data_IF_283615916775
#
_entry.id   IF_283615916775
#
_cell.length_a   1.000
_cell.length_b   1.000
_cell.length_c   1.000
_cell.angle_alpha   90.00
_cell.angle_beta   90.00
_cell.angle_gamma   90.00
#
_symmetry.space_group_name_H-M   'P 1'
#
loop_
_entity.id
_entity.type
_entity.pdbx_description
1 polymer ?
#
# COMPACT_ATOMS: atom_id res chain seq x y z
N UNK A 1 -3.33 -24.42 14.95
CA UNK A 1 -4.59 -24.25 13.63
C UNK A 1 -5.21 -24.61 13.86
N UNK A 2 -7.14 -23.88 14.26
CA UNK A 2 -8.10 -24.26 14.60
C UNK A 2 -8.93 -23.02 14.02
N UNK A 3 -9.97 -24.00 12.97
CA UNK A 3 -11.25 -23.17 13.01
C UNK A 3 -11.24 -21.60 11.89
N UNK A 4 -11.47 -22.35 10.44
CA UNK A 4 -12.39 -21.04 10.07
C UNK A 4 -13.36 -20.32 10.46
N UNK A 5 -12.71 -19.07 10.68
CA UNK A 5 -13.80 -18.14 10.35
C UNK A 5 -13.34 -17.54 8.98
N UNK A 6 -14.25 -17.99 8.05
CA UNK A 6 -14.19 -17.35 6.64
C UNK A 6 -14.12 -15.63 6.56
N UNK A 7 -13.03 -15.39 6.95
CA UNK A 7 -12.49 -13.92 7.24
C UNK A 7 -12.65 -13.40 5.45
N UNK A 8 -13.59 -12.67 4.84
CA UNK A 8 -14.03 -12.77 3.47
C UNK A 8 -13.41 -11.07 3.42
N UNK A 9 -12.21 -11.27 2.88
CA UNK A 9 -11.46 -9.85 2.32
C UNK A 9 -11.78 -9.38 1.18
N UNK A 10 -11.50 -7.87 1.04
CA UNK A 10 -11.78 -7.50 -0.11
C UNK A 10 -11.02 -6.75 -0.90
N UNK A 11 -10.19 -6.84 -2.27
CA UNK A 11 -9.33 -6.46 -2.67
C UNK A 11 -9.35 -4.69 -2.53
N UNK A 12 -8.22 -4.13 -2.48
CA UNK A 12 -8.39 -2.24 -2.41
C UNK A 12 -7.19 -2.44 -3.84
N UNK A 13 -6.91 -2.89 -4.23
CA UNK A 13 -6.01 -3.19 -5.71
C UNK A 13 -4.44 -3.19 -5.61
N UNK A 14 -3.49 -3.02 -6.58
CA UNK A 14 -1.97 -3.34 -6.08
C UNK A 14 -1.25 -2.09 -6.76
N UNK A 15 -0.67 -1.87 -5.20
CA UNK A 15 0.87 -1.29 -5.74
C UNK A 15 2.11 -1.94 -6.05
N UNK A 16 3.47 -0.87 -6.88
CA UNK A 16 4.75 -1.32 -6.79
C UNK A 16 5.32 -0.55 -5.59
N UNK A 17 6.20 -1.09 -4.36
CA UNK A 17 6.40 -0.31 -3.59
C UNK A 17 7.87 -1.26 -3.38
N UNK A 18 9.15 -0.16 -2.72
CA UNK A 18 10.14 -0.93 -2.53
C UNK A 18 10.61 -1.19 -0.78
N UNK A 19 10.59 -2.05 0.12
CA UNK A 19 10.81 -2.36 1.29
C UNK A 19 11.43 -0.80 1.76
N UNK A 20 11.13 -0.65 3.22
CA UNK A 20 11.85 0.98 3.78
C UNK A 20 13.01 -0.01 5.07
N UNK A 21 14.27 0.59 4.70
CA UNK A 21 15.13 0.10 5.85
C UNK A 21 14.38 1.14 7.04
N UNK A 22 15.00 0.45 8.17
CA UNK A 22 14.02 0.91 9.41
C UNK A 22 14.72 2.22 9.93
N UNK A 23 14.18 2.97 9.98
CA UNK A 23 14.68 4.29 10.52
C UNK A 23 15.45 4.29 11.82
N UNK A 24 15.62 5.61 12.26
CA UNK A 24 16.67 5.52 13.74
C UNK A 24 14.93 6.26 14.79
N UNK A 25 14.02 6.36 14.25
CA UNK A 25 12.70 6.65 15.44
C UNK A 25 12.24 5.14 15.42
N UNK A 26 12.67 4.13 14.48
CA UNK A 26 11.55 3.08 14.76
C UNK A 26 12.48 2.16 15.81
N UNK A 27 11.70 0.99 16.11
CA UNK A 27 12.70 0.67 17.80
C UNK A 27 12.80 -0.81 17.34
N UNK A 28 14.43 -1.27 17.40
CA UNK A 28 15.04 -2.02 16.87
C UNK A 28 14.54 -3.29 17.18
N UNK A 29 14.19 -3.18 18.92
CA UNK A 29 13.78 -4.48 19.39
C UNK A 29 12.52 -5.10 18.74
N UNK A 30 11.88 -4.69 18.35
CA UNK A 30 10.16 -4.71 17.74
C UNK A 30 10.37 -5.03 16.15
N UNK A 31 11.08 -4.17 15.70
CA UNK A 31 10.94 -4.34 13.96
C UNK A 31 12.42 -4.79 13.29
N UNK A 32 12.19 -5.48 12.22
CA UNK A 32 13.38 -6.05 11.30
C UNK A 32 14.48 -4.83 11.28
N UNK A 33 15.21 -4.84 10.05
CA UNK A 33 16.73 -3.90 9.41
C UNK A 33 15.28 -3.32 8.82
N UNK A 34 14.92 -4.33 7.94
CA UNK A 34 13.76 -4.16 6.35
C UNK A 34 12.27 -4.00 6.61
N UNK A 35 11.83 -3.27 6.44
CA UNK A 35 9.83 -3.41 7.08
C UNK A 35 9.24 -3.65 5.25
N UNK A 36 7.86 -4.17 5.03
CA UNK A 36 7.02 -4.04 4.11
C UNK A 36 6.08 -3.04 4.65
N UNK A 37 6.10 -1.86 4.23
CA UNK A 37 4.29 -1.31 4.28
C UNK A 37 3.78 -0.36 2.51
N UNK A 38 2.19 -0.35 2.83
CA UNK A 38 2.10 0.28 1.40
C UNK A 38 1.44 1.81 1.80
N UNK A 39 2.67 2.24 2.94
CA UNK A 39 2.64 4.21 3.38
C UNK A 39 3.40 4.59 2.25
N UNK A 40 2.81 5.96 1.68
CA UNK A 40 3.57 5.99 0.65
C UNK A 40 4.44 7.06 1.65
N UNK A 41 4.61 7.82 2.99
CA UNK A 41 5.13 8.31 4.15
C UNK A 41 6.66 7.60 4.32
N UNK A 42 6.62 6.37 4.44
CA UNK A 42 7.73 5.90 3.97
C UNK A 42 8.40 5.01 3.32
N UNK A 43 7.59 4.23 2.52
CA UNK A 43 7.29 3.07 1.00
C UNK A 43 7.69 3.90 0.03
N UNK A 44 8.81 3.47 -0.82
CA UNK A 44 8.79 4.34 -2.05
C UNK A 44 7.74 3.44 -2.84
N UNK A 45 6.77 4.73 -3.79
CA UNK A 45 6.14 3.56 -4.34
C UNK A 45 5.90 3.93 -6.01
N UNK A 46 5.82 3.55 -7.11
CA UNK A 46 5.62 3.61 -8.56
C UNK A 46 4.86 2.70 -9.25
N UNK A 47 4.30 3.81 -10.44
CA UNK A 47 4.33 4.87 -10.60
C UNK A 47 3.69 5.78 -9.66
N UNK A 48 3.47 6.91 -9.35
CA UNK A 48 2.93 8.04 -8.56
C UNK A 48 2.36 9.37 -9.81
N UNK A 49 1.68 10.18 -9.16
CA UNK A 49 1.51 11.15 -9.66
C UNK A 49 2.84 12.00 -10.42
N UNK A 50 3.86 12.04 -9.80
CA UNK A 50 5.13 12.30 -10.77
C UNK A 50 5.28 11.90 -12.19
N UNK A 51 4.10 10.83 -12.42
CA UNK A 51 4.32 9.88 -13.67
C UNK A 51 3.34 10.77 -14.45
N UNK A 52 2.60 11.74 -14.19
CA UNK A 52 0.90 11.94 -15.10
C UNK A 52 1.72 12.70 -15.62
N UNK A 53 1.43 13.27 -17.05
CA UNK A 53 1.69 14.27 -17.68
C UNK A 53 1.26 15.14 -18.03
N UNK A 54 0.09 15.41 -17.02
CA UNK A 54 -0.38 16.86 -16.71
C UNK A 54 -0.31 17.28 -15.21
N UNK A 55 0.52 16.32 -14.63
CA UNK A 55 0.79 16.80 -13.39
C UNK A 55 1.93 17.74 -13.21
N UNK A 56 2.07 18.73 -12.08
CA UNK A 56 3.30 19.48 -12.01
C UNK A 56 4.18 19.15 -10.74
N UNK A 57 5.15 18.82 -12.01
CA UNK A 57 6.22 18.16 -11.57
C UNK A 57 7.36 18.32 -12.80
N UNK A 58 8.35 19.17 -12.21
CA UNK A 58 9.73 19.23 -12.93
C UNK A 58 10.63 18.00 -13.60
N UNK A 59 11.03 18.45 -14.78
CA UNK A 59 11.76 17.47 -15.47
C UNK A 59 12.68 16.45 -14.15
N UNK A 60 13.49 17.13 -12.91
CA UNK A 60 15.03 16.86 -12.27
C UNK A 60 13.69 15.83 -11.10
N UNK A 61 12.61 16.58 -11.10
CA UNK A 61 11.95 15.58 -9.52
C UNK A 61 11.43 14.27 -9.89
N UNK A 62 11.05 14.63 -11.50
CA UNK A 62 10.45 13.30 -12.22
C UNK A 62 11.79 12.06 -12.50
N UNK A 63 12.47 12.93 -12.81
CA UNK A 63 14.29 11.58 -12.95
C UNK A 63 14.38 11.27 -11.70
N UNK A 64 14.21 12.04 -10.34
CA UNK A 64 14.92 11.72 -9.01
C UNK A 64 13.62 10.47 -8.61
N UNK A 65 12.35 10.63 -8.49
CA UNK A 65 11.59 9.87 -8.41
C UNK A 65 11.96 8.65 -8.86
N UNK A 66 12.07 8.49 -10.18
CA UNK A 66 12.26 7.09 -11.41
C UNK A 66 12.92 6.38 -11.07
N UNK A 67 14.43 7.36 -10.84
CA UNK A 67 16.19 6.64 -10.53
C UNK A 67 15.70 5.92 -9.42
N UNK A 68 15.01 6.40 -8.21
CA UNK A 68 15.07 5.69 -7.15
C UNK A 68 13.91 3.71 -7.55
N UNK A 69 13.63 3.62 -8.36
CA UNK A 69 13.13 2.89 -9.25
C UNK A 69 13.92 1.86 -10.16
N UNK A 70 15.63 2.36 -10.28
CA UNK A 70 16.28 2.10 -11.33
C UNK A 70 15.99 2.53 -12.90
N UNK A 71 14.64 3.22 -13.17
CA UNK A 71 14.39 3.92 -14.55
C UNK A 71 15.25 4.41 -14.70
N UNK A 72 15.65 4.54 -16.04
CA UNK A 72 16.79 5.94 -16.35
C UNK A 72 16.07 6.90 -17.12
N UNK A 73 16.26 8.24 -17.15
CA UNK A 73 15.98 9.96 -17.67
C UNK A 73 15.64 9.52 -18.80
N UNK A 74 16.02 8.36 -19.86
CA UNK A 74 15.78 8.45 -20.98
C UNK A 74 14.37 7.26 -21.43
N UNK A 75 13.97 7.16 -20.37
CA UNK A 75 12.43 6.13 -20.13
C UNK A 75 11.42 6.80 -20.18
N UNK A 76 11.78 8.04 -19.48
CA UNK A 76 10.71 9.00 -18.33
C UNK A 76 9.31 9.29 -19.44
N UNK A 77 9.92 9.94 -20.43
CA UNK A 77 8.70 10.37 -21.47
C UNK A 77 7.96 9.24 -21.81
N UNK A 78 8.32 8.08 -21.96
CA UNK A 78 7.38 6.36 -22.32
C UNK A 78 6.64 6.46 -21.39
N UNK A 79 7.47 6.52 -20.04
CA UNK A 79 7.10 6.07 -18.81
C UNK A 79 5.39 7.25 -18.46
N UNK A 80 5.94 8.43 -18.80
CA UNK A 80 4.76 9.36 -18.64
C UNK A 80 3.84 9.32 -19.43
N UNK A 81 3.63 8.84 -20.80
CA UNK A 81 3.00 8.35 -21.72
C UNK A 81 2.11 7.35 -21.52
N UNK A 82 2.80 6.27 -20.85
CA UNK A 82 2.22 5.31 -20.93
C UNK A 82 1.51 4.77 -19.76
N UNK A 83 1.54 5.73 -18.51
CA UNK A 83 0.73 5.92 -16.83
C UNK A 83 -0.45 6.75 -17.44
N UNK A 84 -0.09 7.49 -18.20
CA UNK A 84 -1.32 8.69 -18.36
C UNK A 84 -2.20 8.05 -19.17
N UNK A 85 -1.94 7.42 -20.30
CA UNK A 85 -2.36 6.70 -21.33
C UNK A 85 -3.63 5.72 -20.56
N UNK A 86 -3.33 5.12 -19.00
CA UNK A 86 -3.78 3.87 -18.29
C UNK A 86 -4.83 4.74 -17.08
N UNK A 87 -4.64 5.72 -16.97
CA UNK A 87 -5.11 6.43 -15.64
C UNK A 87 -6.48 6.89 -16.11
N UNK A 88 -7.06 6.20 -15.06
CA UNK A 88 -8.76 6.20 -14.53
C UNK A 88 -8.99 5.10 -15.30
N UNK A 89 -8.55 4.64 -16.28
CA UNK A 89 -8.61 2.78 -16.39
C UNK A 89 -8.47 1.44 -15.96
N UNK A 90 -6.84 1.31 -15.55
CA UNK A 90 -6.36 0.72 -14.97
C UNK A 90 -5.38 1.05 -13.69
N UNK A 91 -4.63 2.24 -13.77
CA UNK A 91 -3.73 3.01 -13.20
C UNK A 91 -4.79 4.23 -12.20
N UNK A 92 -4.55 4.13 -11.39
CA UNK A 92 -5.73 4.88 -10.62
C UNK A 92 -5.01 5.51 -9.43
N UNK A 93 -5.88 7.05 -9.41
CA UNK A 93 -5.50 7.70 -8.23
C UNK A 93 -5.18 7.33 -6.57
N UNK A 94 -4.23 7.90 -5.97
CA UNK A 94 -3.35 8.71 -6.57
C UNK A 94 -1.91 7.74 -7.24
N UNK A 95 -1.72 6.41 -6.74
CA UNK A 95 -0.80 5.44 -7.34
C UNK A 95 -1.35 3.88 -7.22
N UNK A 96 -1.97 3.62 -7.67
CA UNK A 96 -2.71 1.70 -7.22
C UNK A 96 -3.05 1.71 -8.94
N UNK A 97 -3.12 0.42 -9.04
CA UNK A 97 -3.19 -0.31 -10.27
C UNK A 97 -4.73 -1.24 -9.59
N UNK A 98 -5.83 -1.44 -10.88
CA UNK A 98 -6.70 -1.76 -10.68
C UNK A 98 -6.34 -3.56 -10.17
N UNK A 99 -5.88 -3.65 -11.05
CA UNK A 99 -5.34 -5.10 -11.45
C UNK A 99 -4.13 -5.81 -11.08
N UNK A 100 -3.93 -6.76 -10.75
CA UNK A 100 -2.75 -7.34 -10.79
C UNK A 100 -1.52 -7.46 -11.75
N UNK A 101 -2.42 -7.50 -13.11
CA UNK A 101 -1.92 -7.81 -14.44
C UNK A 101 -1.40 -6.14 -14.91
N UNK A 102 -2.32 -4.90 -14.61
CA UNK A 102 -1.53 -4.27 -14.89
C UNK A 102 -0.25 -3.44 -14.22
N UNK A 103 -0.05 -3.83 -12.43
CA UNK A 103 1.30 -3.75 -11.96
C UNK A 103 2.34 -4.40 -12.31
N UNK A 104 1.91 -5.84 -12.58
CA UNK A 104 3.17 -6.19 -13.44
C UNK A 104 3.13 -6.19 -14.63
N UNK A 105 2.66 -5.64 -15.60
CA UNK A 105 2.98 -4.74 -17.10
C UNK A 105 3.58 -3.86 -16.96
N UNK A 106 3.67 -2.93 -15.67
CA UNK A 106 4.57 -1.73 -15.38
C UNK A 106 5.74 -2.64 -14.90
N UNK A 107 5.98 -3.21 -14.10
CA UNK A 107 7.10 -3.84 -13.86
C UNK A 107 8.03 -4.36 -15.21
N UNK A 108 7.03 -4.93 -15.75
CA UNK A 108 8.16 -5.93 -17.00
C UNK A 108 8.44 -4.63 -17.60
N UNK A 109 7.92 -3.46 -18.20
CA UNK A 109 7.83 -2.10 -18.58
C UNK A 109 9.40 -1.77 -18.62
N UNK A 110 9.03 -0.82 -16.84
CA UNK A 110 9.83 -0.25 -16.50
C UNK A 110 10.89 -0.81 -15.60
N UNK A 111 10.62 -1.01 -14.44
CA UNK A 111 11.29 -1.74 -13.24
C UNK A 111 12.24 -2.64 -13.71
N UNK A 112 13.73 -2.32 -14.00
CA UNK A 112 14.75 -3.69 -13.67
C UNK A 112 14.82 -4.67 -12.95
N UNK A 113 15.17 -6.13 -13.73
CA UNK A 113 14.87 -7.26 -12.83
C UNK A 113 15.73 -7.43 -11.71
N UNK A 114 16.97 -6.77 -11.22
CA UNK A 114 17.17 -6.64 -10.47
C UNK A 114 16.78 -5.68 -9.08
N UNK A 115 15.69 -4.68 -9.08
CA UNK A 115 15.13 -4.24 -8.21
C UNK A 115 14.39 -4.98 -7.15
N UNK A 116 14.70 -4.64 -6.17
CA UNK A 116 14.22 -5.13 -4.97
C UNK A 116 12.39 -4.80 -4.69
N UNK A 117 12.31 -3.77 -5.98
CA UNK A 117 10.64 -3.53 -5.60
C UNK A 117 9.57 -4.66 -5.92
N UNK A 118 8.56 -4.63 -5.51
CA UNK A 118 7.49 -5.39 -5.52
C UNK A 118 6.36 -5.28 -5.61
N UNK A 119 5.02 -6.08 -5.64
CA UNK A 119 4.25 -5.74 -6.00
C UNK A 119 2.97 -6.41 -4.92
N UNK A 120 2.76 -4.68 -4.46
CA UNK A 120 2.10 -5.18 -2.59
C UNK A 120 0.20 -5.59 -3.13
N UNK A 121 -0.05 -6.35 -2.81
CA UNK A 121 -1.90 -5.92 -3.07
C UNK A 121 -2.42 -5.95 -1.44
N UNK A 122 -3.31 -5.00 -1.56
CA UNK A 122 -4.12 -4.83 -0.40
C UNK A 122 -5.47 -4.83 -0.18
N UNK A 123 -5.83 -5.27 1.32
CA UNK A 123 -7.19 -5.68 1.31
C UNK A 123 -7.35 -5.52 2.64
N UNK A 124 -8.55 -5.71 2.90
CA UNK A 124 -9.60 -5.21 3.47
C UNK A 124 -10.62 -6.28 4.50
N UNK A 125 -11.22 -6.17 5.29
CA UNK A 125 -12.09 -7.20 6.09
C UNK A 125 -13.30 -6.72 5.34
N UNK A 126 -14.23 -7.37 5.12
CA UNK A 126 -15.60 -6.54 4.33
C UNK A 126 -16.21 -5.99 5.58
N UNK A 127 -16.12 -5.60 6.59
CA UNK A 127 -16.72 -4.71 7.16
C UNK A 127 -16.01 -3.55 7.44
N UNK A 128 -14.49 -4.10 7.85
CA UNK A 128 -13.62 -2.49 7.42
C UNK A 128 -13.80 -1.90 6.01
N UNK A 129 -14.12 -2.53 5.09
CA UNK A 129 -14.41 -2.03 3.41
C UNK A 129 -15.36 -1.24 3.73
N UNK A 130 -16.84 -1.75 3.86
CA UNK A 130 -18.01 -1.28 4.22
C UNK A 130 -18.03 0.24 4.68
N UNK A 131 -17.07 -0.01 5.94
CA UNK A 131 -17.31 1.27 6.97
C UNK A 131 -16.50 2.53 6.08
N UNK A 132 -15.44 1.78 5.50
CA UNK A 132 -14.03 3.01 4.84
C UNK A 132 -14.91 3.27 3.26
N UNK A 133 -15.51 2.62 2.91
CA UNK A 133 -16.56 3.04 1.41
C UNK A 133 -17.34 4.23 1.89
N UNK A 134 -18.23 4.45 3.44
CA UNK A 134 -19.02 5.11 3.93
C UNK A 134 -18.28 6.53 4.14
N UNK A 135 -17.11 6.05 5.09
CA UNK A 135 -16.28 7.12 5.42
C UNK A 135 -15.65 7.82 4.09
N UNK A 136 -15.47 7.66 2.84
CA UNK A 136 -14.04 7.79 1.70
C UNK A 136 -15.45 8.56 0.47
N UNK A 137 -16.61 8.42 1.07
CA UNK A 137 -17.73 8.51 -0.18
C UNK A 137 -17.00 10.16 -0.99
N UNK A 138 -16.97 9.97 -1.89
CA UNK A 138 -16.63 11.14 -2.66
C UNK A 138 -18.09 12.24 -2.46
N UNK A 139 -17.54 13.62 -2.37
CA UNK A 139 -18.29 14.67 -1.94
C UNK A 139 -18.50 15.40 -3.79
N UNK A 140 -19.67 15.98 -3.83
CA UNK A 140 -20.02 16.62 -4.82
C UNK A 140 -19.14 17.64 -4.94
N UNK A 141 -18.19 17.36 -6.44
CA UNK A 141 -17.23 17.88 -7.04
C UNK A 141 -15.77 17.11 -6.72
N UNK A 142 -15.42 16.52 -5.88
CA UNK A 142 -14.48 15.82 -5.72
C UNK A 142 -14.40 14.32 -6.93
N UNK A 143 -13.10 14.01 -7.12
CA UNK A 143 -13.14 12.90 -7.29
C UNK A 143 -12.77 11.52 -6.81
N UNK A 144 -12.96 10.66 -7.23
CA UNK A 144 -13.29 8.90 -6.46
C UNK A 144 -11.70 8.74 -6.39
N UNK A 145 -11.22 8.30 -5.01
CA UNK A 145 -9.90 7.67 -4.99
C UNK A 145 -9.79 5.99 -5.79
N UNK A 146 -8.84 5.69 -6.03
CA UNK A 146 -8.71 3.94 -6.06
C UNK A 146 -8.85 3.72 -5.12
N UNK A 147 -8.47 3.83 -3.78
CA UNK A 147 -8.75 2.98 -2.91
C UNK A 147 -10.40 2.69 -2.95
N UNK A 148 -11.38 3.62 -3.02
CA UNK A 148 -12.59 3.43 -2.99
C UNK A 148 -13.64 3.08 -4.09
N UNK A 149 -12.47 3.11 -5.68
CA UNK A 149 -12.96 2.38 -6.71
C UNK A 149 -12.66 0.82 -6.38
N UNK A 150 -11.52 0.39 -5.91
CA UNK A 150 -11.43 -0.99 -5.91
C UNK A 150 -12.35 -1.57 -4.88
N UNK A 151 -12.33 -1.09 -3.98
CA UNK A 151 -13.52 -1.84 -2.55
C UNK A 151 -14.40 -1.57 -3.16
N UNK A 152 -15.27 -0.77 -4.19
CA UNK A 152 -16.47 -0.56 -4.64
C UNK A 152 -16.97 -2.18 -5.32
N UNK A 153 -16.16 -2.31 -6.20
CA UNK A 153 -15.89 -3.74 -7.18
C UNK A 153 -16.23 -4.97 -6.19
N UNK A 154 -15.78 -4.78 -4.55
CA UNK A 154 -16.23 -6.22 -4.17
C UNK A 154 -15.70 -7.50 -4.27
N UNK A 155 -14.50 -7.36 -4.52
CA UNK A 155 -13.83 -8.49 -5.58
C UNK A 155 -12.66 -9.03 -4.10
N UNK A 156 -12.54 -10.60 -3.82
CA UNK A 156 -11.47 -10.93 -3.51
C UNK A 156 -10.03 -10.69 -3.72
N UNK A 157 -9.22 -10.90 -2.78
CA UNK A 157 -7.70 -10.41 -3.34
C UNK A 157 -7.43 -11.71 -4.51
N UNK A 158 -6.58 -11.46 -5.13
CA UNK A 158 -6.35 -12.66 -5.90
C UNK A 158 -5.03 -13.34 -5.78
N UNK A 159 -5.12 -15.05 -5.96
CA UNK A 159 -4.47 -16.08 -5.50
C UNK A 159 -3.25 -16.16 -5.61
N UNK A 160 -2.34 -16.66 -5.24
CA UNK A 160 -0.73 -16.71 -5.66
C UNK A 160 -0.16 -15.46 -5.62
N UNK A 161 -0.71 -15.02 -4.37
CA UNK A 161 0.89 -14.07 -3.55
C UNK A 161 1.03 -14.71 -2.07
N UNK A 162 2.33 -14.00 -1.73
CA UNK A 162 2.61 -14.27 -0.81
C UNK A 162 1.70 -13.45 0.33
N UNK A 163 0.74 -13.81 1.89
CA UNK A 163 0.56 -13.32 2.46
C UNK A 163 1.68 -13.01 3.41
N UNK A 164 2.11 -11.48 3.54
CA UNK A 164 2.85 -10.96 4.52
C UNK A 164 2.09 -11.17 5.82
N UNK A 165 0.78 -10.29 6.29
CA UNK A 165 0.89 -9.93 7.29
C UNK A 165 -0.44 -9.03 7.42
N UNK A 166 -0.85 -8.61 8.32
CA UNK A 166 -1.74 -7.33 8.52
C UNK A 166 -1.00 -6.21 9.37
N UNK A 167 -1.03 -4.69 8.48
CA UNK A 167 -0.27 -3.19 8.95
C UNK A 167 -1.50 -2.57 9.15
N UNK A 168 -1.43 -1.63 10.08
CA UNK A 168 -2.21 -0.76 10.52
C UNK A 168 -1.85 0.84 9.60
N UNK A 169 -2.67 0.72 8.94
CA UNK A 169 -3.08 2.13 8.00
C UNK A 169 -3.98 3.12 8.11
N UNK A 170 -3.83 4.38 7.88
CA UNK A 170 -4.75 5.27 8.24
C UNK A 170 -4.75 5.68 6.52
N UNK A 171 -6.14 6.05 5.85
CA UNK A 171 -6.38 6.63 5.02
C UNK A 171 -7.20 8.04 5.24
N UNK A 172 -5.58 8.78 4.14
CA UNK A 172 -5.98 10.42 3.95
C UNK A 172 -7.16 10.43 2.78
N UNK A 173 -8.16 11.94 3.18
CA UNK A 173 -9.51 12.10 2.07
C UNK A 173 -8.93 11.82 0.56
N UNK A 174 -7.34 12.36 0.21
CA UNK A 174 -7.07 12.01 -1.20
C UNK A 174 -6.42 10.25 -0.90
N UNK A 175 -6.94 9.21 -0.34
CA UNK A 175 -6.58 7.68 -0.49
C UNK A 175 -4.75 7.44 -0.45
N UNK A 176 -4.36 8.43 0.28
CA UNK A 176 -2.97 8.16 0.47
C UNK A 176 -3.09 7.26 2.05
N UNK A 177 -1.97 6.30 1.86
CA UNK A 177 -1.81 5.59 3.19
C UNK A 177 -0.49 6.14 4.25
N UNK A 178 -1.20 6.02 5.42
CA UNK A 178 -0.66 6.29 6.30
C UNK A 178 -0.27 5.21 7.81
N UNK A 179 1.43 5.23 7.43
CA UNK A 179 1.07 3.73 8.20
C UNK A 179 1.53 4.23 9.62
N UNK A 180 1.04 3.78 10.71
CA UNK A 180 1.23 3.72 12.20
C UNK A 180 2.79 3.96 12.42
N UNK A 181 3.45 2.96 11.56
CA UNK A 181 5.14 3.12 12.06
C UNK A 181 5.29 4.64 11.98
N UNK A 182 5.22 5.50 11.07
CA UNK A 182 5.35 7.02 10.97
C UNK A 182 5.36 7.61 12.41
N UNK A 183 4.48 7.16 13.55
CA UNK A 183 4.41 7.68 14.33
C UNK A 183 4.91 7.15 15.52
N UNK A 184 5.79 5.62 15.11
CA UNK A 184 6.45 4.75 16.63
C UNK A 184 5.29 4.54 17.39
N UNK A 185 4.11 3.96 16.40
CA UNK A 185 3.23 3.26 17.48
C UNK A 185 3.11 1.64 17.73
N UNK A 186 4.37 1.11 16.97
CA UNK A 186 4.81 -0.26 17.67
C UNK A 186 4.79 -0.02 19.20
N UNK A 187 5.68 1.10 19.58
CA UNK A 187 6.28 0.61 20.75
C UNK A 187 4.73 0.64 21.51
N UNK A 188 3.45 1.67 21.90
CA UNK A 188 2.75 1.46 22.62
C UNK A 188 1.92 0.35 21.78
N UNK A 189 1.42 -0.73 20.90
CA UNK A 189 1.14 -1.67 20.99
C UNK A 189 1.85 -2.82 21.78
N UNK A 190 2.93 -2.77 21.21
CA UNK A 190 4.19 -4.02 22.67
C UNK A 190 3.45 -3.61 23.63
N UNK A 191 3.58 -2.43 24.31
CA UNK A 191 3.65 -1.89 25.72
C UNK A 191 2.36 -2.52 26.42
N UNK A 192 0.97 -2.45 25.25
CA UNK A 192 -0.37 -2.37 25.49
C UNK A 192 -0.67 -4.32 25.50
N UNK A 193 -0.72 -4.90 24.36
CA UNK A 193 -1.02 -5.66 24.01
C UNK A 193 -0.24 -6.89 23.86
N UNK A 194 1.76 -6.48 24.45
CA UNK A 194 2.59 -7.34 23.78
C UNK A 194 2.78 -7.62 22.13
N UNK A 195 1.94 -7.09 21.72
CA UNK A 195 1.98 -6.89 19.90
C UNK A 195 3.01 -7.26 19.39
N UNK A 196 3.63 -8.28 18.79
CA UNK A 196 5.03 -8.22 18.34
C UNK A 196 4.64 -8.19 16.70
N UNK A 197 5.49 -7.53 15.90
CA UNK A 197 5.41 -7.71 14.64
C UNK A 197 6.29 -9.32 14.20
N UNK A 198 5.96 -9.29 12.97
CA UNK A 198 6.80 -10.56 12.23
C UNK A 198 8.20 -9.74 11.47
N UNK A 199 8.52 -11.17 10.73
CA UNK A 199 9.57 -10.91 9.85
C UNK A 199 9.82 -10.10 9.15
N UNK A 200 8.53 -9.74 8.58
CA UNK A 200 8.25 -8.19 7.64
C UNK A 200 8.10 -7.15 8.41
N UNK A 201 7.42 -7.13 9.80
CA UNK A 201 7.06 -5.65 10.40
C UNK A 201 5.38 -5.89 10.31
N UNK A 202 4.93 -6.72 9.89
CA UNK A 202 3.68 -6.88 10.08
C UNK A 202 2.91 -8.03 11.29
N UNK A 203 1.37 -7.51 11.81
CA UNK A 203 0.95 -8.43 12.29
C UNK A 203 0.35 -9.69 11.45
N UNK A 204 0.61 -10.96 12.43
CA UNK A 204 0.43 -12.50 11.98
C UNK A 204 -1.33 -12.65 12.51
N UNK A 205 -1.51 -11.79 13.55
CA UNK A 205 -2.88 -11.74 13.77
C UNK A 205 -3.62 -10.31 13.45
N UNK A 206 -4.70 -11.03 12.88
CA UNK A 206 -5.04 -9.63 11.94
C UNK A 206 -6.25 -9.22 13.23
N UNK A 207 -6.73 -9.72 14.34
CA UNK A 207 -7.51 -9.40 14.81
C UNK A 207 -7.09 -8.57 16.18
N UNK A 208 -5.58 -8.78 16.34
CA UNK A 208 -4.50 -7.97 17.07
C UNK A 208 -4.72 -6.65 16.06
N UNK A 209 -4.45 -6.56 15.03
CA UNK A 209 -4.22 -5.46 14.13
C UNK A 209 -5.38 -4.88 14.11
N UNK A 210 -6.71 -4.94 13.86
CA UNK A 210 -7.57 -4.48 14.24
C UNK A 210 -8.01 -4.04 15.37
N UNK A 211 -7.48 -4.59 16.25
CA UNK A 211 -7.53 -3.78 17.98
C UNK A 211 -6.68 -2.65 17.90
N UNK A 212 -5.24 -2.55 17.32
CA UNK A 212 -4.62 -1.77 17.30
C UNK A 212 -4.73 -0.53 16.02
N UNK A 213 -5.50 -1.07 15.10
CA UNK A 213 -6.07 0.26 14.68
C UNK A 213 -7.16 0.86 15.03
N UNK A 214 -8.08 1.07 15.90
CA UNK A 214 -9.15 1.25 16.55
C UNK A 214 -8.32 1.73 17.59
N UNK A 215 -6.98 1.60 18.36
CA UNK A 215 -6.13 2.62 19.19
C UNK A 215 -5.71 3.93 18.68
N UNK A 216 -5.08 3.46 17.43
CA UNK A 216 -4.64 4.75 16.27
C UNK A 216 -5.56 5.76 15.94
N UNK A 217 -6.89 5.32 15.79
CA UNK A 217 -7.69 6.33 15.50
C UNK A 217 -8.42 7.34 16.62
N UNK A 218 -7.76 6.91 18.17
CA UNK A 218 -7.96 7.69 19.64
C UNK A 218 -7.35 9.16 19.46
N UNK A 219 -8.00 10.07 19.55
CA UNK A 219 -7.22 11.28 19.63
C UNK A 219 -6.37 11.53 20.33
N UNK A 220 -5.98 10.66 21.72
CA UNK A 220 -5.46 11.29 22.66
C UNK A 220 -4.22 10.58 21.97
N UNK A 221 -4.18 9.19 21.15
CA UNK A 221 -2.70 9.06 20.49
C UNK A 221 -2.25 9.75 19.83
N UNK A 222 -2.71 10.95 19.31
CA UNK A 222 -2.24 12.36 18.04
C UNK A 222 -1.36 11.36 17.25
N UNK A 223 -2.00 10.65 16.76
CA UNK A 223 -1.81 10.15 14.79
C UNK A 223 -2.31 10.71 14.43
N UNK A 224 -2.67 10.69 12.69
CA UNK A 224 -3.53 11.42 12.04
C UNK A 224 -4.73 11.28 11.78
N UNK A 225 -5.44 12.19 12.28
CA UNK A 225 -7.10 12.14 12.29
C UNK A 225 -8.15 11.86 10.91
N UNK A 226 -7.92 10.78 10.94
CA UNK A 226 -8.19 9.94 9.69
C UNK A 226 -8.38 8.32 9.96
N UNK A 227 -9.01 7.53 9.02
CA UNK A 227 -9.88 6.05 9.47
C UNK A 227 -8.62 5.15 9.40
N UNK A 228 -8.56 4.69 10.80
CA UNK A 228 -7.21 3.37 10.77
C UNK A 228 -8.08 2.38 10.48
N UNK A 229 -7.57 1.68 9.89
CA UNK A 229 -7.45 -0.25 9.52
C UNK A 229 -6.84 -1.13 9.83
N UNK A 230 -7.12 -2.11 10.09
CA UNK A 230 -6.00 -3.36 9.98
C UNK A 230 -5.92 -3.74 8.28
N UNK A 231 -5.01 -3.65 7.26
CA UNK A 231 -4.87 -3.81 5.78
C UNK A 231 -4.29 -4.93 5.51
N UNK A 232 -4.63 -6.43 5.03
CA UNK A 232 -3.68 -7.50 4.70
C UNK A 232 -2.72 -7.02 3.49
N UNK A 233 -1.78 -7.19 3.54
CA UNK A 233 -1.20 -7.35 2.44
C UNK A 233 0.10 -8.43 2.23
N UNK A 234 -0.31 -8.79 0.99
CA UNK A 234 0.12 -9.44 0.18
C UNK A 234 1.00 -9.44 -1.22
N UNK A 235 2.34 -9.99 -1.01
CA UNK A 235 3.69 -9.92 -2.09
C UNK A 235 3.39 -10.82 -3.55
N UNK A 236 3.34 -9.67 -4.81
CA UNK A 236 2.55 -11.13 -5.69
C UNK A 236 4.34 -10.68 -6.52
N UNK A 237 4.62 -12.09 -6.95
CA UNK A 237 6.24 -11.96 -8.24
C UNK A 237 5.60 -10.84 -9.29
N UNK A 238 6.66 -10.04 -9.49
CA UNK A 238 6.12 -9.15 -10.74
C UNK A 238 6.28 -10.31 -12.05
N UNK A 239 6.42 -11.29 -12.35
CA UNK A 239 6.23 -11.72 -13.44
C UNK A 239 5.50 -12.88 -13.24
N UNK A 240 4.75 -13.35 -14.06
CA UNK A 240 4.07 -14.44 -14.31
C UNK A 240 4.86 -15.85 -14.17
N UNK A 241 4.85 -16.58 -12.95
CA UNK A 241 5.81 -17.53 -12.84
C UNK A 241 5.82 -18.68 -14.13
N UNK A 242 6.35 -18.93 -15.07
CA UNK A 242 6.50 -20.10 -16.22
C UNK A 242 6.60 -21.13 -15.37
N UNK A 243 6.07 -22.07 -15.36
CA UNK A 243 5.88 -23.45 -14.76
C UNK A 243 7.31 -24.01 -15.31
N UNK A 244 8.26 -24.18 -15.12
CA UNK A 244 9.82 -24.32 -15.33
C UNK A 244 9.52 -25.95 -14.90
#
# INVERSE_FOLDING_TARGET
MTRSEHFFLMSAGYLVARPVDRTAFMDASLLPPRVRTASSCLARIAPDTWALAWASFDEAERCEAASRFGIPPSRIAELMDWVTQRFDEDFLWPNLFLTLEGAREFCATFVPEDSDAGILGLALSCEDADDLLRLTAPTLGEGETGLHRCLARRLPPREGGLCLGSEVLGVEAGGTLHSSLCNGLERAFAQQWSAQPNAHGLFDDHALAQRCAVYAGRGEVGAEPVPWRAWVLTEYPRTVGGTS
#
